data_IF_723564715507
#
_entry.id   IF_723564715507
#
_cell.length_a   1.000
_cell.length_b   1.000
_cell.length_c   1.000
_cell.angle_alpha   90.00
_cell.angle_beta   90.00
_cell.angle_gamma   90.00
#
_symmetry.space_group_name_H-M   'P 1'
#
loop_
_entity.id
_entity.type
_entity.pdbx_description
1 polymer ?
#
# COMPACT_ATOMS: atom_id res chain seq x y z
N UNK A 1 -10.81 6.95 -2.71
CA UNK A 1 -10.79 5.81 -2.53
C UNK A 1 -12.38 5.18 -2.20
N UNK A 2 -13.29 4.43 -1.99
CA UNK A 2 -14.48 4.04 -1.10
C UNK A 2 -13.84 2.54 -1.20
N UNK A 3 -14.62 1.66 -0.03
CA UNK A 3 -15.31 0.38 0.39
C UNK A 3 -16.25 0.14 -1.01
N UNK A 4 -15.98 -0.93 -1.77
CA UNK A 4 -17.19 -1.67 -2.77
C UNK A 4 -18.32 -2.11 -1.61
N UNK A 5 -19.28 -1.80 -2.49
CA UNK A 5 -20.38 -2.78 -1.88
C UNK A 5 -20.88 -3.67 -3.02
N UNK A 6 -20.72 -5.06 -2.01
CA UNK A 6 -20.58 -5.59 -3.58
C UNK A 6 -21.81 -6.25 -3.42
N UNK A 7 -22.91 -6.54 -4.22
CA UNK A 7 -24.10 -7.03 -4.76
C UNK A 7 -24.02 -8.53 -5.27
N UNK A 8 -23.15 -8.91 -5.90
CA UNK A 8 -23.18 -10.37 -6.06
C UNK A 8 -21.97 -10.77 -5.67
N UNK A 9 -21.46 -12.15 -5.88
CA UNK A 9 -20.09 -13.04 -5.40
C UNK A 9 -18.41 -12.49 -6.01
N UNK A 10 -19.04 -12.51 -7.19
CA UNK A 10 -18.16 -12.22 -8.15
C UNK A 10 -17.43 -10.64 -8.04
N UNK A 11 -18.20 -9.34 -7.75
CA UNK A 11 -17.95 -7.97 -7.32
C UNK A 11 -16.89 -7.79 -5.82
N UNK A 12 -16.80 -9.30 -4.77
CA UNK A 12 -15.75 -9.08 -4.00
C UNK A 12 -14.13 -9.64 -4.81
N UNK A 13 -14.16 -9.88 -5.77
CA UNK A 13 -12.64 -9.62 -6.75
C UNK A 13 -12.59 -8.07 -6.98
N UNK A 14 -11.45 -8.15 -5.98
CA UNK A 14 -10.91 -6.85 -6.12
C UNK A 14 -9.82 -6.06 -7.74
N UNK A 15 -9.60 -7.58 -8.04
CA UNK A 15 -8.22 -8.00 -8.71
C UNK A 15 -7.23 -8.12 -8.41
N UNK A 16 -6.41 -7.93 -9.03
CA UNK A 16 -4.93 -8.79 -8.88
C UNK A 16 -3.88 -7.59 -8.69
N UNK A 17 -2.59 -8.09 -7.66
CA UNK A 17 -1.53 -7.15 -7.65
C UNK A 17 -0.04 -8.21 -7.65
N UNK A 18 0.50 -7.49 -9.07
CA UNK A 18 1.66 -8.04 -9.03
C UNK A 18 2.78 -7.31 -9.04
N UNK A 19 3.74 -8.02 -8.19
CA UNK A 19 4.98 -7.51 -7.58
C UNK A 19 6.52 -7.85 -8.43
N UNK A 20 6.90 -6.83 -8.28
CA UNK A 20 8.57 -6.82 -8.84
C UNK A 20 9.55 -7.74 -7.68
N UNK A 21 9.40 -8.86 -7.34
CA UNK A 21 10.07 -8.96 -5.82
C UNK A 21 11.46 -8.84 -6.27
N UNK A 22 11.62 -9.13 -7.42
CA UNK A 22 13.26 -8.94 -7.64
C UNK A 22 14.08 -8.10 -7.91
N UNK A 23 13.31 -6.65 -8.22
CA UNK A 23 13.08 -5.44 -8.62
C UNK A 23 13.59 -4.88 -7.20
N UNK A 24 12.74 -4.80 -6.07
CA UNK A 24 12.26 -4.09 -5.13
C UNK A 24 13.74 -4.95 -4.01
N UNK A 25 13.75 -6.36 -4.16
CA UNK A 25 15.28 -6.29 -3.18
C UNK A 25 16.64 -5.83 -4.07
N UNK A 26 16.63 -5.69 -4.90
CA UNK A 26 17.76 -4.74 -5.25
C UNK A 26 17.42 -3.67 -5.28
N UNK A 27 16.20 -2.65 -5.04
CA UNK A 27 15.93 -1.60 -4.90
C UNK A 27 16.79 -1.04 -3.10
N UNK A 28 15.99 -2.04 -2.12
CA UNK A 28 16.38 -2.16 -0.61
C UNK A 28 17.71 -2.52 -0.56
N UNK A 29 18.87 -3.27 -1.55
CA UNK A 29 20.39 -3.47 -1.33
C UNK A 29 20.76 -2.27 -1.62
N UNK A 30 20.53 -1.19 -2.44
CA UNK A 30 20.87 0.37 -2.88
C UNK A 30 20.63 0.91 -1.81
N UNK A 31 19.31 1.39 -1.43
CA UNK A 31 18.88 2.23 -0.28
C UNK A 31 18.97 1.74 0.77
N UNK A 32 19.66 0.87 1.51
CA UNK A 32 19.40 0.12 3.22
C UNK A 32 18.38 -0.41 3.90
N UNK A 33 17.23 -0.03 2.92
CA UNK A 33 15.88 -0.33 3.85
C UNK A 33 15.78 -2.14 4.10
N UNK A 34 14.89 -1.93 4.65
CA UNK A 34 14.19 -3.63 5.13
C UNK A 34 13.38 -4.36 3.80
N UNK A 35 14.00 -5.17 3.24
CA UNK A 35 13.24 -5.16 2.14
C UNK A 35 11.59 -6.21 2.70
N UNK A 36 11.77 -6.93 3.86
CA UNK A 36 10.29 -7.29 3.98
C UNK A 36 9.43 -6.59 4.64
N UNK A 37 9.94 -5.28 5.27
CA UNK A 37 9.20 -4.10 5.47
C UNK A 37 8.45 -3.08 4.13
N UNK A 38 9.78 -3.14 3.17
CA UNK A 38 9.01 -2.52 1.73
C UNK A 38 8.42 -3.37 1.03
N UNK A 39 8.56 -4.51 1.26
CA UNK A 39 7.78 -5.55 0.22
C UNK A 39 5.57 -5.65 0.77
N UNK A 40 5.76 -5.52 1.94
CA UNK A 40 4.95 -5.00 3.12
C UNK A 40 4.05 -3.96 2.74
N UNK A 41 4.88 -2.83 2.53
CA UNK A 41 4.62 -1.26 2.38
C UNK A 41 3.92 -1.45 1.35
N UNK A 42 4.45 -1.84 -0.10
CA UNK A 42 4.38 -2.27 -1.23
C UNK A 42 3.12 -2.82 -1.81
N UNK A 43 2.92 -4.02 -0.96
CA UNK A 43 1.58 -4.98 -1.45
C UNK A 43 0.65 -3.74 -0.64
N UNK A 44 0.14 -3.14 0.50
CA UNK A 44 -0.53 -2.49 0.90
C UNK A 44 -1.15 -1.10 0.54
N UNK A 45 -0.06 -0.89 -0.77
CA UNK A 45 0.20 0.48 -1.26
C UNK A 45 -0.78 -0.12 -2.85
N UNK A 46 -0.45 -1.20 -3.18
CA UNK A 46 -1.28 -1.80 -4.32
C UNK A 46 -2.67 -1.92 -3.61
N UNK A 47 -2.91 -2.61 -2.20
CA UNK A 47 -4.83 -2.65 -2.17
C UNK A 47 -5.33 -1.54 -1.65
N UNK A 48 -4.59 -0.23 -1.67
CA UNK A 48 -4.93 1.20 -1.47
C UNK A 48 -5.43 1.50 -3.18
N UNK A 49 -4.57 1.09 -4.39
CA UNK A 49 -4.97 1.21 -5.60
C UNK A 49 -6.38 0.22 -6.11
N UNK A 50 -6.06 -1.11 -5.61
CA UNK A 50 -7.91 -1.85 -6.03
C UNK A 50 -8.67 -1.37 -5.36
N UNK A 51 -8.90 -0.34 -4.28
CA UNK A 51 -9.89 0.17 -3.35
C UNK A 51 -10.32 1.39 -4.27
N UNK A 52 -9.46 2.19 -5.04
CA UNK A 52 -9.34 3.11 -6.05
C UNK A 52 -9.02 4.62 -5.44
N UNK A 53 -7.95 4.74 -4.55
CA UNK A 53 -7.22 5.51 -4.64
C UNK A 53 -6.04 5.38 -5.34
N UNK A 54 -5.80 6.68 -5.57
CA UNK A 54 -4.78 7.08 -6.26
C UNK A 54 -3.82 8.75 -5.80
N UNK A 55 -2.72 8.68 -6.25
CA UNK A 55 -2.05 9.61 -5.40
C UNK A 55 -1.04 10.97 -6.86
N UNK A 56 -2.08 11.22 -8.08
CA UNK A 56 -1.36 11.89 -9.09
C UNK A 56 -1.51 12.97 -9.10
N UNK A 57 -2.55 13.51 -7.83
CA UNK A 57 -2.91 15.14 -7.20
C UNK A 57 -2.59 15.11 -5.88
N UNK A 58 -2.12 16.11 -5.00
CA UNK A 58 -2.48 16.58 -3.97
C UNK A 58 -3.28 16.08 -2.84
N UNK A 59 -4.23 16.25 -3.67
CA UNK A 59 -5.64 15.91 -3.00
C UNK A 59 -6.07 14.58 -2.93
N UNK A 60 -5.48 13.79 -3.89
CA UNK A 60 -5.87 12.40 -3.78
C UNK A 60 -4.82 11.48 -3.67
N UNK A 61 -3.78 12.20 -3.19
CA UNK A 61 -2.62 11.78 -2.57
C UNK A 61 -2.92 11.64 -1.28
N UNK A 62 -3.30 12.78 -0.44
CA UNK A 62 -3.51 13.27 0.69
C UNK A 62 -4.44 12.04 1.32
N UNK A 63 -5.72 11.54 0.62
CA UNK A 63 -6.09 10.64 1.42
C UNK A 63 -6.35 9.30 0.97
N UNK A 64 -4.98 9.04 0.06
CA UNK A 64 -4.28 7.56 0.00
C UNK A 64 -3.20 7.27 0.81
N UNK A 65 -2.55 8.65 1.01
CA UNK A 65 -1.73 8.83 2.35
C UNK A 65 -2.50 8.57 3.71
N UNK A 66 -3.19 8.92 4.17
CA UNK A 66 -4.01 8.80 5.17
C UNK A 66 -4.10 7.46 4.97
N UNK A 67 -4.93 6.51 4.10
CA UNK A 67 -5.62 5.32 4.08
C UNK A 67 -4.07 4.60 4.08
N UNK A 68 -3.10 4.78 3.69
CA UNK A 68 -2.09 3.83 4.00
C UNK A 68 -1.60 3.90 5.64
N UNK A 69 -1.76 5.03 6.18
CA UNK A 69 -1.20 5.31 7.47
C UNK A 69 -2.25 4.43 8.21
N UNK A 70 -3.38 4.46 8.01
CA UNK A 70 -4.52 3.64 8.51
C UNK A 70 -4.32 2.14 8.67
N UNK A 71 -3.74 1.54 7.71
CA UNK A 71 -3.81 0.55 7.50
C UNK A 71 -2.16 -0.32 7.90
N UNK A 72 -1.59 0.56 8.04
CA UNK A 72 0.08 0.62 8.25
C UNK A 72 0.17 0.24 10.02
N UNK A 73 -0.68 1.53 10.25
CA UNK A 73 -1.18 1.83 12.33
C UNK A 73 -1.55 0.37 12.27
N UNK A 74 -2.40 -0.61 11.82
CA UNK A 74 -3.25 -1.65 12.27
C UNK A 74 -1.79 -3.00 12.18
N UNK A 75 -1.18 -2.99 10.61
CA UNK A 75 -0.21 -3.35 10.89
C UNK A 75 0.83 -3.85 11.70
N UNK A 76 1.40 -2.67 12.22
CA UNK A 76 2.09 -2.29 13.27
C UNK A 76 1.58 -2.51 14.90
N UNK A 77 0.49 -2.63 14.83
CA UNK A 77 -0.12 -3.32 16.65
C UNK A 77 0.27 -4.42 16.71
N UNK A 78 -0.10 -5.32 15.24
CA UNK A 78 -0.44 -6.68 15.49
C UNK A 78 0.68 -7.61 15.28
N UNK A 79 2.06 -6.73 14.54
CA UNK A 79 3.06 -7.22 14.02
C UNK A 79 4.53 -6.89 15.60
N UNK A 80 4.13 -5.80 16.03
CA UNK A 80 5.32 -5.08 16.71
C UNK A 80 6.03 -4.21 15.41
N UNK A 81 5.85 -4.20 14.16
CA UNK A 81 6.60 -3.39 13.17
C UNK A 81 6.87 -2.05 13.21
N UNK A 82 7.75 -1.47 12.14
CA UNK A 82 7.76 0.12 12.38
C UNK A 82 7.32 0.23 10.52
N UNK A 83 6.34 0.16 10.50
CA UNK A 83 6.21 0.01 8.73
C UNK A 83 5.61 1.83 9.03
N UNK A 84 6.13 1.63 7.16
CA UNK A 84 5.59 3.93 7.01
C UNK A 84 5.25 3.65 5.60
N UNK A 85 4.08 4.47 5.56
CA UNK A 85 3.55 5.03 4.10
C UNK A 85 4.31 4.68 2.79
N UNK A 86 4.09 4.42 1.63
CA UNK A 86 5.30 4.06 0.61
C UNK A 86 5.13 5.80 0.23
N UNK A 87 3.96 6.78 0.21
CA UNK A 87 3.65 7.79 -0.18
C UNK A 87 3.87 8.94 0.00
N UNK A 88 4.76 8.47 1.62
CA UNK A 88 5.35 9.53 2.57
C UNK A 88 6.39 10.55 1.58
N UNK A 89 6.04 11.93 1.71
CA UNK A 89 6.95 12.76 0.85
C UNK A 89 6.74 12.94 -0.25
N UNK A 90 5.72 12.29 -1.16
CA UNK A 90 5.59 12.25 -2.01
C UNK A 90 5.04 13.92 -2.70
N UNK A 91 4.80 14.72 -1.80
CA UNK A 91 3.76 16.28 -2.24
C UNK A 91 4.60 17.03 -0.84
#
# INVERSE_FOLDING_TARGET
>A
GELPRPRCRDEYNLGDIFLGVEYIHQQCRVSGEDFDSVLVVTAAHGLCHLLGYQHNTKPEWQQMYEKEVEILEELNQLTGASLQPLTAGLF
#
